data_IF_462162610964
#
_entry.id   IF_462162610964
#
_cell.length_a   1.000
_cell.length_b   1.000
_cell.length_c   1.000
_cell.angle_alpha   90.00
_cell.angle_beta   90.00
_cell.angle_gamma   90.00
#
_symmetry.space_group_name_H-M   'P 1'
#
loop_
_entity.id
_entity.type
_entity.pdbx_description
1 polymer ?
#
# COMPACT_ATOMS: atom_id res chain seq x y z
N UNK A 1 2.67 -2.95 21.85
CA UNK A 1 1.95 -2.10 20.85
C UNK A 1 0.96 -1.45 21.86
N UNK A 2 1.90 0.29 21.61
CA UNK A 2 1.04 0.87 21.78
C UNK A 2 0.40 1.96 20.66
N UNK A 3 -1.63 1.41 20.83
CA UNK A 3 -2.53 1.84 19.73
C UNK A 3 -2.11 3.35 19.59
N UNK A 4 -1.99 3.92 18.95
CA UNK A 4 -1.92 5.06 18.52
C UNK A 4 -2.96 6.19 19.01
N UNK A 5 -2.92 6.78 20.25
CA UNK A 5 -3.68 8.15 20.57
C UNK A 5 -4.64 8.53 19.79
N UNK A 6 -5.64 9.07 20.14
CA UNK A 6 -6.41 10.43 19.82
C UNK A 6 -5.34 11.55 20.07
N UNK A 7 -5.43 11.98 19.13
CA UNK A 7 -4.29 13.68 19.26
C UNK A 7 -4.87 14.53 19.50
N UNK A 8 -4.37 14.81 20.74
CA UNK A 8 -5.00 15.70 21.64
C UNK A 8 -4.68 17.51 21.12
N UNK A 9 -5.45 17.96 21.73
CA UNK A 9 -5.17 19.32 21.30
C UNK A 9 -4.10 20.18 20.74
N UNK A 10 -3.30 19.57 22.14
CA UNK A 10 -1.69 20.56 21.57
C UNK A 10 -0.85 19.51 20.84
N UNK A 11 -1.04 18.05 20.48
CA UNK A 11 -0.32 17.07 19.68
C UNK A 11 0.70 18.22 18.13
N UNK A 12 2.00 18.33 18.04
CA UNK A 12 1.80 17.61 16.83
C UNK A 12 1.63 16.49 16.37
N UNK A 13 1.10 16.47 14.86
CA UNK A 13 0.70 15.13 14.62
C UNK A 13 2.51 14.51 14.06
N UNK A 14 2.24 13.52 13.81
CA UNK A 14 3.75 13.22 13.04
C UNK A 14 3.35 13.21 11.98
N UNK A 15 4.23 13.25 10.77
CA UNK A 15 3.98 13.09 9.48
C UNK A 15 3.98 11.63 8.80
N UNK A 16 2.26 11.88 7.84
CA UNK A 16 2.19 10.55 7.47
C UNK A 16 2.83 9.95 6.96
N UNK A 17 2.89 8.36 7.16
CA UNK A 17 4.03 7.87 6.06
C UNK A 17 3.26 6.13 5.57
N UNK A 18 3.20 6.19 4.44
CA UNK A 18 2.56 4.97 3.82
C UNK A 18 3.26 3.74 2.92
N UNK A 19 3.53 2.82 3.85
CA UNK A 19 4.86 1.95 3.94
C UNK A 19 4.94 1.16 2.16
N UNK A 20 3.58 0.71 2.44
CA UNK A 20 3.14 0.36 0.38
C UNK A 20 3.70 1.38 -0.34
N UNK A 21 3.50 2.25 -0.15
CA UNK A 21 3.80 3.77 -0.99
C UNK A 21 5.29 4.34 -1.44
N UNK A 22 6.31 3.44 -1.16
CA UNK A 22 7.54 3.97 -1.39
C UNK A 22 8.03 4.56 -2.84
N UNK A 23 8.73 5.47 -2.36
CA UNK A 23 9.43 6.46 -3.61
C UNK A 23 9.78 4.93 -5.10
N UNK A 24 8.95 5.44 -5.77
CA UNK A 24 8.68 4.59 -7.26
C UNK A 24 7.98 3.59 -7.06
N UNK A 25 6.78 4.00 -6.31
CA UNK A 25 6.17 2.48 -6.27
C UNK A 25 5.32 2.31 -7.71
N UNK A 26 4.60 0.84 -8.00
CA UNK A 26 4.50 0.61 -9.32
C UNK A 26 2.83 -0.41 -8.89
N UNK A 27 2.36 -0.31 -9.54
CA UNK A 27 1.33 -1.63 -9.92
C UNK A 27 0.94 -1.98 -11.36
N UNK A 28 0.01 -2.35 -11.86
CA UNK A 28 -0.34 -3.28 -12.89
C UNK A 28 -1.79 -1.66 -13.17
N UNK A 29 -1.90 -1.22 -14.17
CA UNK A 29 -3.28 -0.62 -14.70
C UNK A 29 -4.22 -1.94 -14.98
N UNK A 30 -5.52 -1.80 -14.48
CA UNK A 30 -6.63 -2.44 -14.85
C UNK A 30 -8.11 -1.96 -13.23
N UNK A 31 -8.62 -2.83 -12.93
CA UNK A 31 -9.53 -2.53 -11.84
C UNK A 31 -8.64 -3.25 -11.00
N UNK A 32 -8.68 -2.52 -9.50
CA UNK A 32 -7.89 -2.96 -8.32
C UNK A 32 -8.37 -2.23 -7.00
N UNK A 33 -8.06 -3.08 -5.80
CA UNK A 33 -8.63 -2.47 -4.99
C UNK A 33 -7.33 -2.19 -4.10
N UNK A 34 -7.26 -1.06 -3.84
CA UNK A 34 -6.09 -0.58 -3.29
C UNK A 34 -6.16 -0.12 -1.70
N UNK A 35 -5.39 -1.65 -0.58
CA UNK A 35 -5.26 -1.24 0.50
C UNK A 35 -3.79 -0.31 1.04
N UNK A 36 -4.29 0.33 1.84
CA UNK A 36 -3.28 1.16 2.70
C UNK A 36 -3.41 0.97 4.23
N UNK A 37 -2.24 1.27 4.43
CA UNK A 37 -1.99 1.22 6.19
C UNK A 37 -0.75 2.37 6.15
N UNK A 38 -0.99 3.03 6.98
CA UNK A 38 0.00 4.47 7.08
C UNK A 38 0.33 4.57 9.22
N UNK A 39 1.18 5.37 9.69
CA UNK A 39 1.54 5.82 10.72
C UNK A 39 1.19 7.42 10.53
N UNK A 40 1.32 7.64 12.02
CA UNK A 40 1.17 9.63 11.43
C UNK A 40 -0.33 10.19 11.25
N UNK A 41 -0.81 11.28 11.72
CA UNK A 41 -1.49 12.19 11.44
C UNK A 41 -2.66 12.21 12.28
N UNK A 42 -3.45 12.85 12.42
CA UNK A 42 -4.75 12.86 13.51
C UNK A 42 -6.30 12.02 12.82
N UNK A 43 -7.00 11.53 12.85
CA UNK A 43 -8.42 11.44 12.69
C UNK A 43 -9.24 12.50 12.81
N UNK A 44 -10.32 12.86 12.14
CA UNK A 44 -10.16 11.77 10.86
C UNK A 44 -10.00 11.98 9.65
N UNK A 45 -9.34 10.90 9.30
CA UNK A 45 -9.10 10.64 8.14
C UNK A 45 -9.49 10.85 6.75
N UNK A 46 -9.07 10.94 5.84
CA UNK A 46 -9.99 11.12 3.99
C UNK A 46 -8.41 10.63 3.64
N UNK A 47 -8.94 9.63 2.23
CA UNK A 47 -7.73 9.21 1.53
C UNK A 47 -8.53 8.97 -0.06
N UNK A 48 -7.87 9.72 -1.06
CA UNK A 48 -8.29 9.67 -2.14
C UNK A 48 -6.77 9.53 -3.41
N UNK A 49 -7.37 8.73 -4.55
CA UNK A 49 -6.07 8.58 -5.77
C UNK A 49 -7.25 9.15 -6.82
N UNK A 50 -6.01 10.03 -7.22
CA UNK A 50 -5.85 11.14 -8.36
C UNK A 50 -5.25 10.70 -9.84
N UNK A 51 -5.69 11.25 -10.96
CA UNK A 51 -4.97 11.35 -11.60
C UNK A 51 -4.97 12.76 -12.17
N UNK A 52 -3.56 13.18 -12.34
CA UNK A 52 -3.71 15.35 -12.50
C UNK A 52 -4.38 15.51 -11.36
N UNK A 53 -6.09 16.47 -11.85
CA UNK A 53 -6.78 16.84 -11.22
C UNK A 53 -8.18 16.19 -10.77
N UNK A 54 -8.21 14.85 -11.56
CA UNK A 54 -9.39 13.75 -11.63
C UNK A 54 -8.96 12.70 -10.59
N UNK A 55 -10.08 12.91 -9.33
CA UNK A 55 -10.65 11.95 -8.45
C UNK A 55 -11.11 10.48 -9.04
N UNK A 56 -10.29 9.53 -9.03
CA UNK A 56 -10.62 8.39 -9.63
C UNK A 56 -11.00 7.60 -8.36
N UNK A 57 -11.18 7.94 -6.50
CA UNK A 57 -12.51 7.35 -5.55
C UNK A 57 -11.66 8.29 -4.54
N UNK A 58 -12.24 8.18 -3.22
CA UNK A 58 -12.17 8.20 -2.25
C UNK A 58 -13.32 7.46 -1.00
N UNK A 59 -12.13 7.47 -0.06
CA UNK A 59 -12.98 7.42 1.36
C UNK A 59 -12.47 8.41 2.68
N UNK A 60 -13.87 8.92 3.14
CA UNK A 60 -13.61 9.47 4.43
C UNK A 60 -14.30 9.49 5.82
N UNK A 61 -13.92 10.13 6.35
CA UNK A 61 -13.98 9.56 7.82
C UNK A 61 -13.71 8.71 8.78
N UNK A 62 -12.48 8.49 8.39
CA UNK A 62 -11.75 7.21 8.56
C UNK A 62 -11.26 7.35 9.82
N UNK A 63 -11.55 6.64 11.34
CA UNK A 63 -10.82 6.29 12.11
C UNK A 63 -9.69 6.00 12.29
N UNK A 64 -9.38 5.22 11.28
CA UNK A 64 -8.28 4.59 11.59
C UNK A 64 -7.28 4.67 10.86
N UNK A 65 -5.90 4.23 10.63
CA UNK A 65 -4.84 4.41 10.04
C UNK A 65 -4.51 3.47 8.83
N UNK A 66 -5.90 3.01 8.54
CA UNK A 66 -5.70 1.85 7.45
C UNK A 66 -7.35 2.39 6.26
N UNK A 67 -7.20 1.93 5.43
CA UNK A 67 -8.42 2.71 4.12
C UNK A 67 -7.66 1.36 3.06
N UNK A 68 -9.46 0.96 2.23
CA UNK A 68 -9.71 0.12 1.15
C UNK A 68 -9.91 0.51 0.65
N UNK A 69 -9.46 1.36 -1.12
CA UNK A 69 -10.12 2.24 -2.03
C UNK A 69 -10.50 0.45 -2.99
N UNK A 70 -11.85 -0.01 -2.93
CA UNK A 70 -12.21 -0.87 -4.10
C UNK A 70 -12.71 -0.17 -5.06
N UNK A 71 -12.48 -0.94 -6.55
CA UNK A 71 -13.17 -0.92 -7.73
C UNK A 71 -12.48 0.19 -8.63
N UNK A 72 -10.90 0.69 -7.94
CA UNK A 72 -10.37 1.50 -8.88
C UNK A 72 -9.98 1.41 -10.33
N UNK A 73 -10.47 1.88 -10.91
CA UNK A 73 -10.13 1.60 -12.31
C UNK A 73 -9.01 2.76 -12.52
N UNK A 74 -7.52 2.25 -12.14
CA UNK A 74 -6.07 2.44 -13.24
C UNK A 74 -5.94 1.98 -14.54
N UNK A 75 -5.92 3.47 -15.26
CA UNK A 75 -5.09 3.49 -16.66
C UNK A 75 -3.20 3.90 -16.68
N UNK A 76 -2.49 3.45 -17.41
CA UNK A 76 -1.19 3.72 -17.29
C UNK A 76 -0.86 5.04 -16.79
N UNK A 77 -0.30 5.53 -16.50
CA UNK A 77 0.29 7.18 -16.22
C UNK A 77 0.74 6.81 -14.58
N UNK A 78 0.64 8.45 -14.23
CA UNK A 78 1.05 9.07 -13.23
C UNK A 78 -0.26 9.24 -12.17
N UNK A 79 -0.32 8.86 -11.21
CA UNK A 79 -1.29 8.82 -9.75
C UNK A 79 -0.46 9.20 -8.58
N UNK A 80 -1.23 9.84 -7.92
CA UNK A 80 -1.44 10.19 -6.53
C UNK A 80 -2.18 9.62 -5.52
N UNK A 81 -2.01 9.32 -4.92
CA UNK A 81 -3.30 9.18 -3.09
C UNK A 81 -2.51 9.72 -2.83
N UNK A 82 -3.26 10.45 -2.06
CA UNK A 82 -3.29 11.40 -0.92
C UNK A 82 -4.47 11.21 0.10
N UNK A 83 -3.59 11.36 1.50
CA UNK A 83 -4.07 10.92 2.37
C UNK A 83 -3.79 12.28 3.07
N UNK A 84 -5.33 12.71 3.82
CA UNK A 84 -5.75 13.87 4.21
C UNK A 84 -6.12 13.57 6.17
N UNK A 85 -5.45 14.46 6.64
CA UNK A 85 -5.99 14.09 8.24
C UNK A 85 -6.89 15.47 9.11
N UNK A 86 -7.38 15.27 10.26
CA UNK A 86 -8.42 15.70 10.24
C UNK A 86 -8.02 17.57 10.70
N UNK A 87 -6.62 17.60 10.82
CA UNK A 87 -6.32 18.59 10.73
C UNK A 87 -5.94 19.60 9.63
N UNK A 88 -6.29 18.99 8.54
CA UNK A 88 -6.04 19.63 7.21
C UNK A 88 -5.10 19.80 6.42
N UNK A 89 -4.46 18.80 6.88
CA UNK A 89 -2.92 18.36 6.66
C UNK A 89 -3.05 16.99 5.18
N UNK A 90 -1.86 17.53 3.94
CA UNK A 90 -2.49 16.69 3.36
C UNK A 90 -1.37 15.94 2.66
N UNK A 91 -1.34 15.06 2.44
CA UNK A 91 0.48 14.59 1.86
C UNK A 91 -0.05 13.60 0.72
N UNK A 92 0.63 13.47 -0.13
CA UNK A 92 0.94 13.01 -1.52
C UNK A 92 2.00 12.29 -1.59
N UNK A 93 1.51 10.74 -2.61
CA UNK A 93 2.20 9.26 -2.47
C UNK A 93 2.06 9.12 -3.55
N UNK A 94 3.45 9.64 -4.65
CA UNK A 94 3.39 9.31 -6.36
C UNK A 94 2.77 7.66 -6.21
N UNK A 95 2.32 7.15 -7.41
CA UNK A 95 2.16 6.00 -7.73
C UNK A 95 2.02 5.78 -9.23
N UNK A 96 2.97 5.19 -9.53
CA UNK A 96 3.49 4.77 -11.02
C UNK A 96 2.15 3.74 -11.61
N UNK A 97 1.43 3.49 -12.62
CA UNK A 97 0.46 2.58 -13.08
C UNK A 97 1.23 2.69 -14.28
N UNK A 98 1.21 1.25 -14.80
CA UNK A 98 1.77 0.61 -15.56
C UNK A 98 1.23 -0.55 -16.37
N UNK A 99 1.35 -0.70 -17.46
CA UNK A 99 0.43 -1.72 -18.48
C UNK A 99 1.15 -3.09 -17.90
N UNK A 100 2.54 -2.83 -18.19
CA UNK A 100 2.78 -4.39 -17.61
C UNK A 100 3.54 -4.44 -16.86
N UNK A 101 3.77 -5.73 -15.61
CA UNK A 101 4.89 -5.96 -14.92
C UNK A 101 6.03 -6.53 -14.94
N UNK A 102 6.97 -6.62 -14.32
CA UNK A 102 8.40 -7.57 -14.47
C UNK A 102 7.86 -8.78 -14.49
N UNK A 103 8.21 -9.54 -15.33
CA UNK A 103 8.41 -10.50 -15.91
C UNK A 103 8.61 -11.86 -15.17
N UNK A 104 7.44 -12.68 -14.76
CA UNK A 104 7.35 -13.05 -13.10
C UNK A 104 8.10 -14.58 -14.09
N UNK A 105 9.61 -14.82 -13.03
CA UNK A 105 10.26 -16.31 -13.17
C UNK A 105 9.39 -17.84 -13.74
N UNK A 106 10.07 -18.47 -14.50
CA UNK A 106 8.36 -19.74 -15.06
C UNK A 106 8.38 -20.90 -13.86
N UNK A 107 9.16 -20.98 -12.69
CA UNK A 107 9.03 -22.10 -11.62
C UNK A 107 8.40 -20.90 -10.80
N UNK A 108 7.76 -19.47 -10.86
CA UNK A 108 7.14 -19.06 -9.56
C UNK A 108 5.70 -18.58 -10.37
N UNK A 109 5.27 -19.48 -11.63
CA UNK A 109 4.31 -18.91 -12.10
C UNK A 109 3.62 -20.25 -11.66
N UNK A 110 3.56 -21.22 -10.82
CA UNK A 110 2.37 -22.10 -10.32
C UNK A 110 1.26 -21.28 -9.72
N UNK A 111 0.26 -21.90 -9.59
CA UNK A 111 -0.47 -21.45 -8.97
C UNK A 111 -1.16 -22.17 -7.89
N UNK A 112 -0.23 -22.68 -7.16
CA UNK A 112 -0.35 -23.53 -5.61
C UNK A 112 -0.09 -22.63 -4.70
N UNK A 113 -0.50 -22.81 -3.37
CA UNK A 113 -0.71 -21.45 -2.30
C UNK A 113 0.82 -21.33 -2.47
N UNK A 114 2.18 -22.19 -2.33
CA UNK A 114 3.10 -21.93 -2.12
C UNK A 114 4.02 -20.85 -3.46
N UNK A 115 3.16 -21.24 -5.30
CA UNK A 115 3.43 -20.20 -5.99
C UNK A 115 2.81 -18.80 -5.86
N UNK A 116 2.05 -18.70 -5.39
CA UNK A 116 1.15 -17.23 -5.69
C UNK A 116 2.00 -16.71 -4.08
N UNK A 117 2.61 -16.91 -2.59
CA UNK A 117 3.62 -16.39 -1.88
C UNK A 117 4.80 -16.30 -2.50
N UNK A 118 5.55 -17.21 -3.29
CA UNK A 118 7.25 -17.41 -4.10
C UNK A 118 6.95 -15.88 -4.52
N UNK A 119 5.70 -15.88 -5.81
CA UNK A 119 5.33 -14.92 -6.54
C UNK A 119 5.38 -13.17 -5.66
N UNK A 120 4.70 -13.28 -4.51
CA UNK A 120 4.06 -12.04 -4.17
C UNK A 120 5.70 -11.70 -3.53
N UNK A 121 6.12 -12.31 -3.02
CA UNK A 121 7.80 -11.92 -2.52
C UNK A 121 8.41 -11.74 -3.31
N UNK A 122 8.73 -12.56 -4.36
CA UNK A 122 9.28 -11.64 -5.61
C UNK A 122 9.05 -10.49 -6.17
N UNK A 123 8.07 -10.36 -6.44
CA UNK A 123 7.06 -9.46 -6.86
C UNK A 123 7.71 -7.88 -5.13
N UNK A 124 7.30 -8.15 -4.98
CA UNK A 124 7.85 -7.16 -3.21
C UNK A 124 9.22 -6.90 -2.99
N UNK A 125 10.20 -7.72 -3.51
CA UNK A 125 11.94 -7.62 -3.99
C UNK A 125 12.18 -6.92 -5.51
N UNK A 126 11.09 -7.03 -6.15
CA UNK A 126 10.98 -6.10 -7.70
C UNK A 126 11.87 -4.58 -7.77
N UNK A 127 12.92 -3.85 -8.07
CA UNK A 127 13.39 -2.44 -8.00
C UNK A 127 13.23 -1.89 -6.56
N UNK A 128 13.76 -2.35 -5.64
CA UNK A 128 13.99 -1.98 -4.33
C UNK A 128 12.59 -2.00 -4.05
N UNK A 129 11.52 -2.64 -4.11
CA UNK A 129 9.71 -3.01 -3.55
C UNK A 129 9.10 -1.70 -4.02
N UNK A 130 9.60 -1.00 -5.10
CA UNK A 130 8.29 -0.32 -6.31
C UNK A 130 7.33 -1.48 -6.29
N UNK A 131 7.07 -2.55 -6.56
CA UNK A 131 6.15 -3.64 -6.86
C UNK A 131 5.02 -3.74 -5.57
N UNK A 132 5.28 -3.76 -4.20
CA UNK A 132 4.78 -4.44 -2.83
C UNK A 132 3.14 -4.17 -3.23
N UNK A 133 2.66 -3.08 -3.67
CA UNK A 133 1.54 -3.00 -3.85
C UNK A 133 0.40 -4.11 -4.53
N UNK A 134 1.73 -4.49 -6.08
CA UNK A 134 1.17 -5.94 -6.51
C UNK A 134 1.51 -7.20 -6.16
N UNK A 135 2.40 -7.26 -5.41
CA UNK A 135 2.61 -8.06 -4.21
C UNK A 135 1.60 -8.49 -3.55
N UNK A 136 0.84 -7.34 -2.33
CA UNK A 136 -0.16 -7.63 -1.63
C UNK A 136 -1.28 -7.95 -2.37
N UNK A 137 -2.07 -7.10 -3.52
CA UNK A 137 -2.77 -7.78 -4.18
C UNK A 137 -2.67 -9.83 -5.52
N UNK A 138 -1.51 -9.90 -5.14
CA UNK A 138 -0.95 -10.95 -5.79
C UNK A 138 -1.39 -12.55 -4.37
N UNK A 139 -1.30 -11.59 -3.08
CA UNK A 139 -1.71 -12.81 -1.96
C UNK A 139 -3.17 -12.68 -1.62
N UNK A 140 -4.13 -12.02 -2.20
CA UNK A 140 -5.74 -11.78 -2.01
C UNK A 140 -6.27 -13.27 -2.04
N UNK A 141 -6.23 -14.21 -2.82
CA UNK A 141 -7.00 -15.06 -2.63
C UNK A 141 -6.55 -15.65 -1.40
N UNK A 142 -5.80 -16.01 -1.36
CA UNK A 142 -4.91 -16.77 0.21
C UNK A 142 -4.98 -15.86 1.34
N UNK A 143 -5.48 -14.52 1.43
CA UNK A 143 -5.86 -13.72 2.46
C UNK A 143 -7.01 -13.96 2.55
N UNK A 144 -7.98 -13.95 1.68
CA UNK A 144 -9.52 -14.57 1.67
C UNK A 144 -9.95 -15.79 2.58
N UNK A 145 -9.05 -16.69 2.00
CA UNK A 145 -8.85 -18.09 2.47
C UNK A 145 -8.72 -18.35 3.66
N UNK A 146 -8.48 -17.26 4.58
CA UNK A 146 -7.93 -17.37 5.97
C UNK A 146 -6.58 -17.70 6.22
N UNK A 147 -5.13 -18.13 5.05
CA UNK A 147 -4.35 -18.27 5.44
C UNK A 147 -3.13 -17.76 5.96
N UNK A 148 -2.85 -17.99 7.18
CA UNK A 148 -2.25 -17.40 8.41
C UNK A 148 -0.83 -16.74 7.66
N UNK A 149 -0.08 -17.73 6.95
CA UNK A 149 1.36 -17.06 6.35
C UNK A 149 0.83 -15.64 5.56
N UNK A 150 -0.01 -15.58 4.65
CA UNK A 150 -0.50 -14.65 3.52
C UNK A 150 -0.75 -13.27 4.47
N UNK A 151 -2.10 -13.64 5.29
CA UNK A 151 -1.77 -12.62 6.68
C UNK A 151 -1.25 -11.89 7.22
N UNK A 152 0.39 -12.88 7.48
CA UNK A 152 1.61 -12.12 8.04
C UNK A 152 2.05 -11.10 7.45
N UNK A 153 2.37 -11.93 5.85
CA UNK A 153 3.30 -11.41 5.11
C UNK A 153 2.01 -9.99 4.44
N UNK A 154 0.79 -9.74 4.46
CA UNK A 154 0.29 -8.39 4.60
C UNK A 154 0.74 -7.45 5.71
N UNK A 155 0.56 -8.26 6.82
CA UNK A 155 1.23 -7.56 7.93
C UNK A 155 2.24 -6.48 7.46
N UNK A 156 3.19 -7.44 7.60
CA UNK A 156 4.43 -6.74 6.77
C UNK A 156 4.66 -6.11 5.87
N UNK A 157 3.96 -5.87 4.49
CA UNK A 157 3.59 -5.25 3.76
C UNK A 157 3.08 -3.94 4.01
N UNK A 158 1.79 -3.99 4.43
CA UNK A 158 1.35 -2.87 4.88
C UNK A 158 2.00 -1.64 5.86
N UNK A 159 2.44 -2.30 7.54
CA UNK A 159 2.79 -1.79 7.93
C UNK A 159 4.16 -1.45 8.43
N UNK A 160 5.35 -2.19 7.68
CA UNK A 160 6.68 -2.37 8.16
C UNK A 160 7.10 -1.36 6.62
N UNK A 161 7.66 -0.35 6.71
CA UNK A 161 8.61 0.38 6.18
C UNK A 161 9.94 -0.45 6.18
N UNK A 162 10.89 -0.07 5.11
CA UNK A 162 12.39 -0.90 5.62
C UNK A 162 12.96 -0.33 7.00
N UNK A 163 12.82 -1.33 7.92
CA UNK A 163 14.00 -1.38 9.18
C UNK A 163 15.33 -1.37 8.03
N UNK A 164 15.97 -0.35 8.06
CA UNK A 164 17.21 -0.02 7.81
C UNK A 164 18.25 -1.50 8.41
N UNK A 165 18.18 -2.32 8.19
CA UNK A 165 19.02 -3.13 8.96
C UNK A 165 20.95 -2.24 8.30
N UNK A 166 21.07 -1.65 9.20
CA UNK A 166 22.63 -1.29 9.01
C UNK A 166 23.17 -2.71 8.54
N UNK A 167 23.68 -3.22 7.42
CA UNK A 167 24.91 -3.78 7.64
C UNK A 167 25.87 -2.84 7.80
N UNK A 168 26.36 -2.75 8.93
CA UNK A 168 27.81 -2.72 9.31
C UNK A 168 28.49 -3.34 8.43
N UNK A 169 29.41 -2.72 7.97
CA UNK A 169 30.66 -3.16 6.57
C UNK A 169 30.96 -3.84 7.51
#
# INVERSE_FOLDING_TARGET
MTRGGDCGPYDRPEPIRVPILRAGAKIKAGARDLRLAWSGGCPPFEVSVHRGEEELGSRTGLASRQARLGGLKLIAGEHTVRIADGRHHTFGFPLLVVERGPAVPAELRGDTRLGVMARALWLADQENGAWRVDSLETLRPLIRDHNPLAGNLEKVLLWKGPDRISRTE
#
